data_IF_201859646008
#
_entry.id   IF_201859646008
#
_cell.length_a   1.000
_cell.length_b   1.000
_cell.length_c   1.000
_cell.angle_alpha   90.00
_cell.angle_beta   90.00
_cell.angle_gamma   90.00
#
_symmetry.space_group_name_H-M   'P 1'
#
loop_
_entity.id
_entity.type
_entity.pdbx_description
1 polymer ?
#
# COMPACT_ATOMS: atom_id res chain seq x y z
N UNK A 1 -18.95 11.73 -6.79
CA UNK A 1 -18.64 11.46 -8.34
C UNK A 1 -17.24 11.10 -8.63
N UNK A 2 -16.16 10.41 -9.62
CA UNK A 2 -15.16 10.49 -9.55
C UNK A 2 -14.94 11.50 -10.59
N UNK A 3 -13.22 11.87 -10.29
CA UNK A 3 -12.88 12.96 -11.13
C UNK A 3 -12.34 12.97 -12.65
N UNK A 4 -12.70 13.47 -13.42
CA UNK A 4 -12.13 12.91 -15.25
C UNK A 4 -10.43 13.46 -15.65
N UNK A 5 -9.78 12.99 -14.55
CA UNK A 5 -8.16 13.08 -14.66
C UNK A 5 -8.30 12.09 -16.00
N UNK A 6 -7.40 12.69 -17.18
CA UNK A 6 -6.51 11.98 -17.93
C UNK A 6 -5.87 10.88 -17.31
N UNK A 7 -5.16 9.81 -17.90
CA UNK A 7 -4.25 8.93 -17.22
C UNK A 7 -2.97 10.18 -17.49
N UNK A 8 -2.31 10.55 -18.24
CA UNK A 8 -1.21 11.52 -18.41
C UNK A 8 -1.38 12.31 -16.66
N UNK A 9 -2.32 13.51 -16.47
CA UNK A 9 -2.75 13.87 -15.67
C UNK A 9 -2.62 13.12 -14.05
N UNK A 10 -2.91 11.77 -13.99
CA UNK A 10 -3.23 11.13 -12.74
C UNK A 10 -1.56 10.86 -12.67
N UNK A 11 -0.76 10.33 -13.90
CA UNK A 11 0.48 9.79 -13.83
C UNK A 11 1.49 10.56 -13.04
N UNK A 12 1.54 11.73 -13.39
CA UNK A 12 2.25 12.97 -13.48
C UNK A 12 2.10 12.95 -11.81
N UNK A 13 0.46 13.20 -11.02
CA UNK A 13 0.58 13.62 -9.64
C UNK A 13 1.24 12.52 -9.24
N UNK A 14 1.09 11.25 -9.39
CA UNK A 14 1.43 9.76 -8.59
C UNK A 14 2.92 9.80 -8.66
N UNK A 15 3.91 10.12 -9.89
CA UNK A 15 5.07 10.09 -10.07
C UNK A 15 5.77 10.87 -8.87
N UNK A 16 4.65 12.07 -8.77
CA UNK A 16 5.57 13.36 -7.60
C UNK A 16 5.26 12.71 -6.26
N UNK A 17 4.38 11.82 -6.02
CA UNK A 17 4.35 11.25 -4.34
C UNK A 17 5.16 10.44 -4.24
N UNK A 18 5.44 9.19 -5.38
CA UNK A 18 5.62 8.37 -5.11
C UNK A 18 8.01 8.87 -5.10
N UNK A 19 8.18 9.92 -5.61
CA UNK A 19 9.25 10.15 -6.05
C UNK A 19 10.21 10.46 -4.38
N UNK A 20 9.35 10.90 -3.50
CA UNK A 20 9.70 11.09 -2.04
C UNK A 20 9.61 9.92 -0.86
N UNK A 21 9.09 8.50 -1.87
CA UNK A 21 8.87 7.38 -0.85
C UNK A 21 8.55 6.69 -1.72
N UNK A 22 8.80 5.49 -2.33
CA UNK A 22 8.93 4.38 -2.94
C UNK A 22 7.60 3.13 -2.36
N UNK A 23 7.61 3.57 -0.72
CA UNK A 23 7.16 2.81 -0.52
C UNK A 23 5.21 3.17 -0.41
N UNK A 24 5.14 4.31 -0.98
CA UNK A 24 3.99 4.10 -1.00
C UNK A 24 3.05 3.43 -2.14
N UNK A 25 2.22 2.58 -1.69
CA UNK A 25 1.23 2.20 -2.29
C UNK A 25 0.21 2.25 -2.41
N UNK A 26 -1.06 1.53 -3.34
CA UNK A 26 -2.10 2.46 -4.06
C UNK A 26 -3.09 2.69 -2.80
N UNK A 27 -3.10 2.59 -1.84
CA UNK A 27 -4.06 2.58 -0.49
C UNK A 27 -4.09 4.20 -0.01
N UNK A 28 -2.18 4.27 -0.27
CA UNK A 28 -1.76 5.59 0.34
C UNK A 28 -2.03 7.10 -1.06
N UNK A 29 -1.65 6.93 -1.79
CA UNK A 29 -1.64 7.21 -3.01
C UNK A 29 -3.16 7.44 -3.18
N UNK A 30 -4.13 6.70 -2.81
CA UNK A 30 -5.76 7.22 -3.32
C UNK A 30 -6.39 7.82 -2.13
N UNK A 31 -5.21 7.89 -0.90
CA UNK A 31 -5.76 8.80 0.26
C UNK A 31 -5.19 10.05 -0.37
N UNK A 32 -3.84 10.64 -0.63
CA UNK A 32 -3.55 11.54 -1.36
C UNK A 32 -3.95 12.14 -2.39
N UNK A 33 -4.38 11.30 -3.63
CA UNK A 33 -5.53 12.19 -4.55
C UNK A 33 -6.54 12.70 -3.58
N UNK A 34 -7.32 11.89 -3.08
CA UNK A 34 -8.60 12.82 -2.42
C UNK A 34 -8.34 13.79 -1.43
N UNK A 35 -7.20 13.52 -0.72
CA UNK A 35 -6.53 15.14 -0.13
C UNK A 35 -5.98 16.48 -1.25
N UNK A 36 -6.10 15.85 -2.39
CA UNK A 36 -5.97 16.98 -2.95
C UNK A 36 -7.20 17.30 -4.50
N UNK A 37 -8.58 16.81 -3.67
CA UNK A 37 -9.29 16.96 -4.34
C UNK A 37 -10.17 16.09 -5.09
N UNK A 38 -8.93 15.20 -5.71
CA UNK A 38 -9.53 13.93 -6.78
C UNK A 38 -10.23 12.60 -6.27
N UNK A 39 -11.18 12.26 -6.56
CA UNK A 39 -11.47 11.04 -6.10
C UNK A 39 -11.71 10.12 -7.56
N UNK A 40 -10.41 9.45 -6.96
CA UNK A 40 -10.07 8.35 -8.74
C UNK A 40 -10.41 7.15 -8.31
N UNK A 41 -10.77 5.98 -9.09
CA UNK A 41 -11.21 5.08 -9.31
C UNK A 41 -10.21 4.40 -8.72
N UNK A 42 -10.27 3.18 -7.83
CA UNK A 42 -9.29 1.95 -7.37
C UNK A 42 -8.39 1.68 -8.48
N UNK A 43 -9.15 1.00 -9.34
CA UNK A 43 -8.00 0.53 -10.54
C UNK A 43 -6.84 1.72 -11.38
N UNK A 44 -7.64 2.49 -11.64
CA UNK A 44 -6.80 3.78 -12.02
C UNK A 44 -5.22 3.84 -11.87
N UNK A 45 -6.06 4.29 -10.15
CA UNK A 45 -5.26 4.35 -9.24
C UNK A 45 -3.42 2.96 -9.63
N UNK A 46 -3.99 2.21 -9.25
CA UNK A 46 -3.29 0.29 -9.59
C UNK A 46 -2.45 0.92 -10.80
N UNK A 47 -3.57 1.02 -11.81
CA UNK A 47 -3.23 1.25 -13.27
C UNK A 47 -1.91 2.27 -13.24
N UNK A 48 -2.17 3.15 -12.52
CA UNK A 48 -1.02 4.65 -13.10
C UNK A 48 0.04 4.15 -11.88
N UNK A 49 0.09 3.51 -10.80
CA UNK A 49 1.44 2.96 -10.71
C UNK A 49 2.28 1.98 -10.63
N UNK A 50 1.56 1.12 -11.51
CA UNK A 50 2.26 -0.21 -12.44
C UNK A 50 2.71 0.85 -13.54
N UNK A 51 2.51 1.90 -14.42
CA UNK A 51 3.17 2.54 -15.33
C UNK A 51 4.43 3.89 -14.87
N UNK A 52 4.03 4.24 -13.93
CA UNK A 52 5.18 4.96 -12.61
C UNK A 52 6.25 4.56 -12.50
N UNK A 53 6.35 3.21 -11.67
CA UNK A 53 6.66 2.29 -10.87
C UNK A 53 6.71 1.01 -10.96
N UNK A 54 6.75 0.06 -11.74
CA UNK A 54 6.45 -1.00 -11.72
C UNK A 54 7.74 -1.78 -10.73
N UNK A 55 8.92 -1.21 -10.89
CA UNK A 55 9.83 -1.53 -9.32
C UNK A 55 9.50 -1.30 -8.55
N UNK A 56 9.16 -0.22 -8.01
CA UNK A 56 8.61 -0.37 -6.52
C UNK A 56 6.89 -1.14 -6.31
N UNK A 57 6.06 -1.51 -7.17
CA UNK A 57 4.68 -2.57 -7.35
C UNK A 57 5.45 -4.10 -7.14
N UNK A 58 6.52 -4.01 -8.04
CA UNK A 58 6.93 -5.46 -7.67
C UNK A 58 7.81 -6.07 -6.49
N UNK A 59 7.73 -4.68 -5.49
CA UNK A 59 8.70 -4.86 -4.49
C UNK A 59 7.70 -4.92 -3.80
N UNK A 60 6.81 -4.30 -3.50
CA UNK A 60 5.62 -3.99 -2.44
C UNK A 60 5.27 -5.32 -2.36
N UNK A 61 4.58 -5.89 -3.76
CA UNK A 61 4.48 -7.27 -4.04
C UNK A 61 5.44 -8.30 -3.24
N UNK A 62 6.76 -8.46 -3.38
CA UNK A 62 7.56 -9.35 -2.96
C UNK A 62 7.92 -9.07 -1.24
N UNK A 63 7.71 -8.21 -0.63
CA UNK A 63 7.70 -7.73 0.46
C UNK A 63 5.90 -8.25 1.94
N UNK A 64 5.06 -8.67 0.67
CA UNK A 64 4.31 -8.52 1.55
C UNK A 64 4.01 -9.77 2.34
N UNK A 65 3.57 -8.98 3.63
CA UNK A 65 3.84 -9.52 4.92
C UNK A 65 3.24 -11.70 5.41
N UNK A 66 4.11 -11.94 5.47
CA UNK A 66 4.28 -13.69 5.61
C UNK A 66 3.14 -13.95 6.92
N UNK A 67 2.01 -14.14 7.29
CA UNK A 67 1.28 -14.03 8.13
C UNK A 67 1.43 -15.71 8.50
N UNK A 68 1.76 -16.17 10.13
CA UNK A 68 2.00 -17.39 10.45
C UNK A 68 0.73 -17.92 10.47
N UNK A 69 0.13 -19.19 10.04
CA UNK A 69 -0.69 -19.82 10.13
C UNK A 69 -0.79 -20.37 11.82
N UNK A 70 -1.25 -20.06 12.50
CA UNK A 70 -1.28 -21.07 13.96
C UNK A 70 -2.65 -22.25 13.75
N UNK A 71 -2.49 -23.52 14.11
CA UNK A 71 -3.25 -24.13 14.69
C UNK A 71 -3.67 -24.12 16.59
N UNK A 72 -4.87 -23.95 16.71
CA UNK A 72 -5.06 -23.77 18.09
C UNK A 72 -6.72 -24.45 18.50
N UNK A 73 -6.63 -25.18 19.54
CA UNK A 73 -7.81 -25.84 20.28
C UNK A 73 -9.02 -24.95 19.77
N UNK A 74 -9.29 -23.48 20.07
CA UNK A 74 -10.26 -22.62 19.68
C UNK A 74 -10.58 -21.45 19.66
N UNK A 75 -11.33 -20.26 19.87
CA UNK A 75 -11.06 -18.90 20.25
C UNK A 75 -10.36 -18.73 21.40
N UNK A 76 -9.30 -17.61 21.13
CA UNK A 76 -8.67 -17.22 22.20
C UNK A 76 -7.86 -18.34 22.81
N UNK A 77 -7.40 -19.20 21.90
CA UNK A 77 -6.12 -19.75 22.25
C UNK A 77 -4.88 -19.61 22.03
N UNK A 78 -4.78 -18.85 21.09
CA UNK A 78 -3.47 -18.42 20.67
C UNK A 78 -3.36 -16.93 21.06
N UNK A 79 -2.84 -17.04 22.56
CA UNK A 79 -2.21 -15.74 23.23
C UNK A 79 -0.65 -15.67 23.14
N UNK A 80 0.06 -15.22 21.83
CA UNK A 80 1.20 -14.95 21.67
C UNK A 80 1.54 -13.56 22.61
N UNK A 81 2.06 -14.08 24.16
CA UNK A 81 2.46 -13.04 25.19
C UNK A 81 3.86 -12.61 24.67
N UNK A 82 4.50 -11.68 23.91
CA UNK A 82 5.28 -11.14 22.83
C UNK A 82 6.07 -10.34 24.52
N UNK A 83 7.17 -11.35 24.76
CA UNK A 83 7.62 -10.92 26.05
C UNK A 83 8.74 -10.15 25.92
N UNK A 84 8.95 -9.36 24.55
CA UNK A 84 9.92 -8.60 24.37
C UNK A 84 11.35 -8.70 24.86
N UNK A 85 11.22 -10.47 24.33
CA UNK A 85 12.69 -10.92 24.60
C UNK A 85 13.75 -10.78 23.44
N UNK A 86 13.39 -9.70 22.73
CA UNK A 86 14.17 -9.00 21.17
C UNK A 86 14.99 -8.07 22.18
N UNK A 87 14.53 -7.58 22.71
CA UNK A 87 14.61 -6.31 23.82
C UNK A 87 15.51 -6.32 25.55
N UNK A 88 15.52 -7.68 25.56
CA UNK A 88 16.23 -8.06 27.25
C UNK A 88 17.83 -8.65 26.56
N UNK A 89 19.12 -7.93 26.40
CA UNK A 89 20.13 -7.73 26.58
C UNK A 89 20.77 -8.74 27.60
#
# INVERSE_FOLDING_TARGET
MFSTLSDEELDRRVQDFVTGNRNLGQRMVQAMLLTDGHRVQRQRVADSLIRVDEAGVAMRWAHAIQRRTYKVSGPNALWHIDGNYKLIR
#
